data_IF_836467159415
#
_entry.id   IF_836467159415
#
_cell.length_a   1.000
_cell.length_b   1.000
_cell.length_c   1.000
_cell.angle_alpha   90.00
_cell.angle_beta   90.00
_cell.angle_gamma   90.00
#
_symmetry.space_group_name_H-M   'P 1'
#
loop_
_entity.id
_entity.type
_entity.pdbx_description
1 polymer ?
#
# COMPACT_ATOMS: atom_id res chain seq x y z
N UNK A 1 -47.66 -12.72 -24.04
CA UNK A 1 -47.73 -13.64 -25.19
C UNK A 1 -46.51 -15.27 -24.79
N UNK A 2 -46.93 -16.27 -24.31
CA UNK A 2 -47.21 -17.47 -25.31
C UNK A 2 -45.58 -18.00 -25.59
N UNK A 3 -44.67 -19.72 -24.91
CA UNK A 3 -45.83 -20.36 -24.70
C UNK A 3 -44.80 -21.59 -24.26
N UNK A 4 -45.15 -22.04 -23.60
CA UNK A 4 -44.52 -23.75 -23.05
C UNK A 4 -45.62 -24.50 -24.02
N UNK A 5 -44.85 -25.84 -24.05
CA UNK A 5 -45.44 -26.59 -22.89
C UNK A 5 -44.02 -28.25 -23.28
N UNK A 6 -44.41 -28.96 -22.44
CA UNK A 6 -44.94 -29.75 -22.09
C UNK A 6 -44.04 -31.03 -22.42
N UNK A 7 -43.76 -32.10 -21.68
CA UNK A 7 -43.95 -33.74 -21.34
C UNK A 7 -44.00 -34.92 -21.96
N UNK A 8 -43.29 -36.10 -21.57
CA UNK A 8 -43.73 -37.24 -21.54
C UNK A 8 -42.65 -38.19 -20.63
N UNK A 9 -42.99 -38.70 -19.08
CA UNK A 9 -43.72 -39.97 -18.74
C UNK A 9 -43.60 -40.84 -19.23
N UNK A 10 -43.46 -41.67 -19.00
CA UNK A 10 -43.28 -43.45 -19.10
C UNK A 10 -42.31 -44.35 -18.38
N UNK A 11 -42.28 -44.65 -17.26
CA UNK A 11 -43.42 -46.01 -16.98
C UNK A 11 -43.09 -47.34 -17.18
N UNK A 12 -42.80 -47.66 -15.67
CA UNK A 12 -43.51 -48.93 -14.96
C UNK A 12 -42.51 -50.20 -15.45
N UNK A 13 -42.33 -50.85 -15.51
CA UNK A 13 -42.40 -52.63 -14.82
C UNK A 13 -41.89 -53.20 -13.99
N UNK A 14 -42.83 -53.89 -13.04
CA UNK A 14 -42.27 -55.01 -11.70
C UNK A 14 -42.41 -56.29 -12.21
N UNK A 15 -41.58 -57.47 -12.11
CA UNK A 15 -42.22 -58.17 -11.55
C UNK A 15 -40.96 -59.65 -11.13
N UNK A 16 -41.44 -60.64 -10.25
CA UNK A 16 -40.60 -61.55 -9.62
C UNK A 16 -41.23 -62.73 -9.54
N UNK A 17 -40.07 -63.45 -9.31
CA UNK A 17 -40.61 -64.88 -9.38
C UNK A 17 -39.28 -66.19 -8.53
N UNK A 18 -38.95 -66.29 -7.04
CA UNK A 18 -39.82 -67.61 -7.08
C UNK A 18 -38.84 -68.47 -7.06
N UNK A 19 -38.11 -69.61 -6.39
CA UNK A 19 -38.29 -70.64 -5.24
C UNK A 19 -37.63 -71.41 -6.70
N UNK A 20 -36.97 -72.61 -5.78
CA UNK A 20 -36.67 -73.98 -5.25
C UNK A 20 -35.53 -74.86 -4.84
N UNK A 21 -35.17 -74.54 -3.37
CA UNK A 21 -34.68 -76.10 -3.13
C UNK A 21 -34.84 -77.56 -3.40
N UNK A 22 -32.93 -77.42 -3.12
CA UNK A 22 -32.69 -79.13 -3.02
C UNK A 22 -31.97 -78.97 -2.00
N UNK A 23 -31.94 -79.64 -0.80
CA UNK A 23 -31.16 -80.08 0.03
C UNK A 23 -30.30 -81.69 -0.43
N UNK A 24 -29.18 -82.20 0.06
CA UNK A 24 -28.91 -83.14 -0.33
C UNK A 24 -27.45 -82.93 1.58
N UNK A 25 -27.61 -84.11 2.66
CA UNK A 25 -26.78 -84.36 3.65
C UNK A 25 -25.46 -85.28 3.18
N UNK A 26 -24.48 -85.04 3.34
CA UNK A 26 -23.27 -86.54 3.74
C UNK A 26 -22.92 -85.30 4.64
N UNK A 27 -22.45 -86.16 5.83
CA UNK A 27 -21.17 -86.14 6.77
C UNK A 27 -20.29 -86.58 6.86
N UNK A 28 -19.47 -85.93 7.52
CA UNK A 28 -17.70 -86.13 7.15
C UNK A 28 -17.04 -85.92 8.17
N UNK A 29 -17.02 -86.26 9.35
CA UNK A 29 -16.31 -85.88 10.54
C UNK A 29 -14.43 -85.87 10.12
N UNK A 30 -13.82 -85.02 10.33
CA UNK A 30 -12.32 -84.82 10.16
C UNK A 30 -12.27 -83.81 11.62
N UNK A 31 -11.97 -84.17 12.44
CA UNK A 31 -11.35 -83.54 13.55
C UNK A 31 -10.05 -83.64 13.83
N UNK A 32 -9.34 -81.85 13.21
CA UNK A 32 -8.03 -81.61 13.19
C UNK A 32 -7.93 -80.66 14.17
N UNK A 33 -7.46 -80.65 15.46
CA UNK A 33 -7.04 -79.61 16.42
C UNK A 33 -6.04 -79.22 15.85
N UNK A 34 -6.13 -77.43 15.21
CA UNK A 34 -5.22 -76.43 15.29
C UNK A 34 -5.31 -75.50 15.87
N UNK A 35 -4.61 -76.04 16.90
CA UNK A 35 -4.29 -74.62 18.13
C UNK A 35 -3.91 -73.57 17.25
N UNK A 36 -4.70 -72.73 16.92
CA UNK A 36 -4.26 -71.27 16.56
C UNK A 36 -3.63 -70.70 17.83
N UNK A 37 -2.26 -71.04 17.53
CA UNK A 37 -1.22 -69.96 18.27
C UNK A 37 -1.46 -68.81 18.52
N UNK A 38 -2.03 -68.02 19.28
CA UNK A 38 -2.33 -66.49 19.11
C UNK A 38 -0.93 -66.20 19.75
N UNK A 39 0.07 -66.72 19.22
CA UNK A 39 1.53 -65.58 19.04
C UNK A 39 1.28 -64.15 18.83
N UNK A 40 0.98 -63.43 20.32
CA UNK A 40 1.62 -62.09 20.02
C UNK A 40 2.92 -62.13 19.71
N UNK A 41 3.28 -62.07 18.53
CA UNK A 41 4.49 -61.47 17.83
C UNK A 41 4.94 -60.21 18.69
N UNK A 42 6.37 -60.72 19.46
CA UNK A 42 6.80 -59.11 19.91
C UNK A 42 6.93 -58.31 19.48
N UNK A 43 6.12 -56.88 19.28
CA UNK A 43 6.13 -55.57 18.31
C UNK A 43 7.98 -56.12 17.60
N UNK A 44 7.88 -55.32 16.58
CA UNK A 44 9.10 -55.74 15.73
C UNK A 44 9.45 -53.72 16.59
N UNK A 45 11.11 -54.10 16.91
CA UNK A 45 11.48 -52.49 17.75
C UNK A 45 12.90 -52.29 16.35
N UNK A 46 12.32 -50.68 16.19
CA UNK A 46 12.69 -50.07 15.13
C UNK A 46 13.25 -49.04 15.89
N UNK A 47 14.97 -48.76 15.52
CA UNK A 47 15.54 -47.35 16.15
C UNK A 47 15.14 -46.07 15.37
N UNK A 48 14.59 -45.04 16.22
CA UNK A 48 14.15 -43.95 15.42
C UNK A 48 14.27 -42.84 16.09
N UNK A 49 14.71 -41.59 16.06
CA UNK A 49 14.22 -40.42 16.52
C UNK A 49 12.85 -40.01 16.58
N UNK A 50 12.80 -39.55 17.89
CA UNK A 50 11.29 -39.21 18.12
C UNK A 50 11.52 -37.55 18.81
N UNK A 51 10.06 -36.39 18.04
CA UNK A 51 10.37 -35.07 18.68
C UNK A 51 9.36 -35.03 19.41
N UNK A 52 9.00 -34.32 20.76
CA UNK A 52 7.68 -33.89 21.07
C UNK A 52 7.45 -32.70 20.68
N UNK A 53 6.17 -32.45 20.61
CA UNK A 53 5.32 -31.17 19.53
C UNK A 53 4.85 -30.46 20.11
N UNK A 54 5.93 -29.12 20.38
CA UNK A 54 5.61 -28.09 21.51
C UNK A 54 4.40 -27.32 20.42
N UNK A 55 3.28 -26.84 20.69
CA UNK A 55 2.83 -25.27 20.32
C UNK A 55 2.93 -24.44 20.01
N UNK A 56 3.17 -23.65 18.86
CA UNK A 56 4.29 -22.13 19.00
C UNK A 56 3.01 -21.28 18.83
N UNK A 57 2.85 -20.45 19.70
CA UNK A 57 2.11 -19.39 18.91
C UNK A 57 2.69 -18.71 18.08
N UNK A 58 2.12 -18.62 16.22
CA UNK A 58 2.52 -18.46 15.16
C UNK A 58 1.14 -16.83 14.89
N UNK A 59 2.22 -15.84 15.22
CA UNK A 59 0.84 -14.71 14.37
C UNK A 59 0.66 -15.31 13.01
N UNK A 60 -0.85 -14.83 13.12
CA UNK A 60 -1.63 -15.03 11.83
C UNK A 60 -1.74 -13.69 11.03
N UNK A 61 -0.98 -13.50 9.58
CA UNK A 61 -1.01 -12.60 8.65
C UNK A 61 -2.12 -12.82 7.65
N UNK A 62 -2.85 -11.35 7.76
CA UNK A 62 -3.77 -11.31 6.78
C UNK A 62 -2.99 -10.52 5.69
N UNK A 63 -2.59 -11.28 4.52
CA UNK A 63 -2.40 -10.44 3.09
C UNK A 63 -3.23 -9.63 2.55
N UNK A 64 -2.77 -8.20 2.76
CA UNK A 64 -3.64 -7.30 1.69
C UNK A 64 -2.88 -6.84 0.93
N UNK A 65 -3.64 -6.22 -0.14
CA UNK A 65 -2.98 -5.31 -1.67
C UNK A 65 -2.50 -4.02 -1.37
N UNK A 66 -1.16 -3.65 -1.77
CA UNK A 66 -1.42 -2.17 -1.87
C UNK A 66 -0.22 -1.90 -2.65
N UNK A 67 0.28 -0.59 -2.75
CA UNK A 67 0.69 0.02 -3.94
C UNK A 67 1.96 0.94 -3.50
N UNK A 68 2.88 0.76 -3.98
CA UNK A 68 4.57 1.64 -3.43
C UNK A 68 3.60 3.12 -4.05
N UNK A 69 3.88 3.99 -3.29
CA UNK A 69 3.81 5.44 -3.74
C UNK A 69 4.80 6.48 -3.02
N UNK A 70 5.57 7.65 -3.83
CA UNK A 70 5.81 8.22 -3.39
C UNK A 70 4.95 9.20 -2.24
N UNK A 71 6.06 9.28 -0.78
CA UNK A 71 5.35 9.94 0.22
C UNK A 71 4.76 11.44 -0.13
N UNK A 72 5.38 12.17 -0.86
CA UNK A 72 5.51 13.49 -2.02
C UNK A 72 5.06 13.90 -3.23
N UNK A 73 4.16 13.59 -3.64
CA UNK A 73 3.40 14.22 -4.82
C UNK A 73 2.90 15.52 -4.97
N UNK A 74 3.17 16.61 -5.93
CA UNK A 74 3.07 17.76 -5.87
C UNK A 74 2.29 17.64 -8.01
N UNK A 75 1.10 17.98 -8.17
CA UNK A 75 0.74 18.46 -9.39
C UNK A 75 0.78 19.95 -9.29
N UNK A 76 1.21 20.53 -10.41
CA UNK A 76 1.85 21.70 -10.66
C UNK A 76 0.93 22.01 -11.76
N UNK A 77 -0.13 23.36 -11.59
CA UNK A 77 -0.70 23.95 -12.46
C UNK A 77 0.04 25.49 -12.56
N UNK A 78 -0.50 26.53 -13.38
CA UNK A 78 -0.50 27.68 -14.04
C UNK A 78 -0.92 28.50 -13.04
N UNK A 79 -0.85 29.56 -12.53
CA UNK A 79 -1.27 30.61 -11.77
C UNK A 79 -1.68 31.38 -12.54
N UNK A 80 -1.79 31.20 -13.94
CA UNK A 80 -2.02 32.21 -15.05
C UNK A 80 -2.82 31.53 -16.14
N UNK A 81 -3.98 32.12 -16.80
CA UNK A 81 -4.17 31.84 -17.81
C UNK A 81 -3.81 31.97 -18.89
N UNK A 82 -3.22 31.21 -19.91
CA UNK A 82 -2.30 31.69 -21.29
C UNK A 82 -1.45 29.93 -21.68
N UNK A 83 -1.39 30.41 -23.24
CA UNK A 83 -1.07 29.47 -23.85
C UNK A 83 0.28 28.89 -23.25
N UNK A 84 1.00 28.04 -23.34
CA UNK A 84 2.16 27.10 -22.92
C UNK A 84 3.20 27.56 -24.03
N UNK A 85 3.92 28.65 -24.13
CA UNK A 85 4.67 28.98 -24.93
C UNK A 85 5.92 28.03 -24.91
N UNK A 86 6.87 28.01 -23.61
CA UNK A 86 7.84 26.57 -23.58
C UNK A 86 7.32 25.73 -22.91
N UNK A 87 7.46 23.96 -22.88
CA UNK A 87 7.70 22.75 -21.83
C UNK A 87 9.11 22.45 -21.80
N UNK A 88 9.78 22.78 -20.91
CA UNK A 88 10.88 22.17 -20.95
C UNK A 88 11.39 21.20 -20.47
N UNK A 89 10.61 20.54 -20.07
CA UNK A 89 10.54 18.94 -19.01
C UNK A 89 10.18 17.94 -19.89
N UNK A 90 10.51 16.33 -19.27
CA UNK A 90 10.17 14.92 -20.46
C UNK A 90 9.62 14.57 -18.79
N UNK A 91 8.57 13.60 -19.28
CA UNK A 91 8.31 12.69 -18.17
C UNK A 91 9.64 11.76 -17.83
N UNK A 92 9.96 11.13 -16.58
CA UNK A 92 11.07 10.95 -16.31
C UNK A 92 12.22 11.43 -15.42
N UNK A 93 12.43 12.63 -16.64
CA UNK A 93 13.20 13.78 -16.07
C UNK A 93 13.15 14.11 -14.43
N UNK A 94 14.46 13.73 -13.98
CA UNK A 94 15.21 15.01 -12.76
C UNK A 94 14.61 15.90 -12.65
N UNK A 95 14.36 16.85 -11.41
CA UNK A 95 13.90 18.30 -11.48
C UNK A 95 14.22 18.71 -9.82
N UNK A 96 15.18 19.68 -9.98
CA UNK A 96 15.38 20.35 -8.72
C UNK A 96 14.27 21.37 -8.22
N UNK A 97 14.44 21.91 -6.70
CA UNK A 97 13.37 22.89 -6.40
C UNK A 97 14.04 24.02 -7.37
N UNK A 98 13.21 25.03 -7.69
CA UNK A 98 13.28 26.28 -8.66
C UNK A 98 13.50 25.91 -9.82
N UNK A 99 13.58 24.63 -10.39
CA UNK A 99 14.08 24.54 -11.45
C UNK A 99 13.14 25.14 -12.77
N UNK A 100 13.22 25.60 -13.76
CA UNK A 100 12.17 26.11 -14.98
C UNK A 100 11.00 24.75 -15.45
N UNK A 101 9.85 24.68 -15.26
CA UNK A 101 9.35 23.33 -16.03
C UNK A 101 8.73 23.89 -17.30
N UNK A 102 7.62 25.16 -17.22
CA UNK A 102 7.15 25.92 -18.42
C UNK A 102 7.13 27.35 -18.22
N UNK A 103 6.89 27.69 -19.31
CA UNK A 103 6.64 29.32 -19.71
C UNK A 103 5.03 29.40 -20.28
N UNK A 104 3.88 29.72 -19.58
CA UNK A 104 2.99 30.60 -20.14
C UNK A 104 3.18 32.16 -20.89
N UNK A 105 2.59 32.27 -22.20
CA UNK A 105 2.59 33.84 -22.77
C UNK A 105 2.60 34.89 -22.26
N UNK A 106 2.96 35.52 -21.68
CA UNK A 106 3.70 36.80 -20.75
C UNK A 106 3.10 37.74 -21.66
N UNK A 107 2.53 37.92 -23.18
CA UNK A 107 2.42 38.91 -23.58
C UNK A 107 1.24 40.07 -22.65
N UNK A 108 0.16 39.85 -22.19
CA UNK A 108 -0.78 40.21 -21.58
C UNK A 108 -0.62 41.01 -20.28
N UNK A 109 0.25 40.24 -19.86
CA UNK A 109 0.87 40.59 -18.75
C UNK A 109 2.06 41.55 -18.94
N UNK A 110 2.88 41.45 -19.81
CA UNK A 110 3.92 41.72 -20.27
C UNK A 110 3.20 43.83 -20.49
N UNK A 111 2.21 43.80 -21.29
CA UNK A 111 0.94 45.04 -21.32
C UNK A 111 0.87 45.67 -19.79
N UNK A 112 0.27 44.91 -19.25
CA UNK A 112 -0.19 45.50 -17.59
C UNK A 112 1.15 46.10 -16.93
N UNK A 113 2.04 45.49 -17.05
CA UNK A 113 3.39 45.71 -16.25
C UNK A 113 3.99 47.28 -17.08
N UNK A 114 3.78 47.48 -18.44
CA UNK A 114 4.10 48.50 -19.24
C UNK A 114 3.63 49.47 -18.64
N UNK A 115 2.10 49.39 -18.60
CA UNK A 115 1.20 50.40 -18.03
C UNK A 115 0.89 50.98 -16.92
N UNK A 116 1.62 50.10 -15.85
CA UNK A 116 1.74 49.80 -14.51
C UNK A 116 3.44 51.25 -14.64
N UNK A 117 4.34 51.02 -15.34
CA UNK A 117 5.55 51.98 -15.17
C UNK A 117 4.89 52.80 -15.50
N UNK A 118 4.47 53.32 -16.90
CA UNK A 118 3.95 54.15 -17.34
C UNK A 118 3.13 55.08 -16.00
N UNK A 119 2.49 54.80 -15.44
CA UNK A 119 1.18 55.63 -14.01
C UNK A 119 2.48 56.01 -13.41
N UNK A 120 3.48 55.16 -12.53
CA UNK A 120 4.58 55.48 -11.52
C UNK A 120 5.55 56.09 -12.35
N UNK A 121 6.02 56.66 -13.85
CA UNK A 121 6.24 57.62 -14.28
C UNK A 121 5.86 58.93 -14.05
N UNK A 122 4.60 58.88 -13.95
CA UNK A 122 3.74 60.16 -14.56
C UNK A 122 3.67 60.84 -12.78
N UNK A 123 3.08 60.04 -11.91
CA UNK A 123 2.97 60.13 -10.43
C UNK A 123 4.68 60.64 -10.04
N UNK A 124 5.85 60.14 -10.31
CA UNK A 124 6.92 60.86 -9.87
C UNK A 124 6.91 61.48 -10.61
N UNK A 125 6.69 62.61 -11.90
CA UNK A 125 6.88 63.46 -12.42
C UNK A 125 6.20 64.39 -11.70
N UNK A 126 4.51 64.14 -11.24
CA UNK A 126 4.07 64.92 -10.67
C UNK A 126 4.52 65.57 -9.32
N UNK A 127 5.00 64.66 -9.05
CA UNK A 127 5.57 64.54 -7.43
C UNK A 127 6.97 65.36 -7.36
N UNK A 128 8.03 65.13 -8.59
CA UNK A 128 8.95 66.37 -8.64
C UNK A 128 8.64 67.65 -8.88
N UNK A 129 7.15 67.90 -9.46
CA UNK A 129 6.76 69.30 -9.55
C UNK A 129 6.35 70.07 -8.30
N UNK A 130 5.46 69.30 -7.44
CA UNK A 130 5.00 69.32 -6.22
C UNK A 130 5.94 70.09 -4.88
N UNK A 131 7.21 69.24 -5.62
CA UNK A 131 8.50 69.16 -4.53
C UNK A 131 9.00 70.66 -4.67
N UNK A 132 9.46 70.54 -6.43
CA UNK A 132 9.82 72.18 -6.36
C UNK A 132 8.75 73.08 -5.97
N UNK A 133 7.08 73.25 -6.18
CA UNK A 133 6.60 74.25 -5.63
C UNK A 133 6.48 74.47 -3.74
N UNK A 134 6.73 73.20 -3.37
CA UNK A 134 6.80 72.68 -1.68
C UNK A 134 8.27 73.94 -1.39
N UNK A 135 9.22 73.47 -1.61
CA UNK A 135 10.19 74.00 -1.86
C UNK A 135 10.36 75.76 -2.03
N UNK A 136 10.28 75.96 -2.95
CA UNK A 136 9.80 77.61 -3.63
C UNK A 136 8.86 78.19 -2.13
N UNK A 137 7.76 77.61 -2.69
CA UNK A 137 6.68 78.24 -1.69
C UNK A 137 6.97 78.14 -0.07
N UNK A 138 7.82 77.21 0.45
CA UNK A 138 8.15 77.18 1.23
C UNK A 138 9.36 78.42 2.16
N UNK A 139 10.32 78.72 0.94
CA UNK A 139 11.10 79.97 1.03
C UNK A 139 10.02 81.39 1.43
N UNK A 140 9.60 81.77 0.28
CA UNK A 140 8.50 82.83 0.39
C UNK A 140 7.42 82.79 1.70
N UNK A 141 7.03 81.77 1.97
CA UNK A 141 6.23 81.78 3.48
C UNK A 141 7.17 82.14 4.63
N UNK A 142 8.40 81.61 4.57
CA UNK A 142 9.23 82.16 5.58
C UNK A 142 9.82 84.07 5.44
N UNK A 143 9.77 84.18 4.62
CA UNK A 143 10.29 85.34 4.10
C UNK A 143 9.10 86.03 4.20
N UNK A 144 7.83 85.85 4.87
CA UNK A 144 6.13 86.35 5.07
C UNK A 144 5.66 86.79 3.48
N UNK A 145 5.96 86.62 2.22
CA UNK A 145 5.97 86.61 1.11
C UNK A 145 4.50 86.36 0.56
N UNK A 146 3.74 85.41 1.40
CA UNK A 146 2.36 84.60 1.04
C UNK A 146 1.99 84.22 2.04
N UNK A 147 0.69 84.07 1.69
CA UNK A 147 -0.59 84.10 2.80
C UNK A 147 -0.53 82.13 3.50
N UNK A 148 -0.64 82.21 4.72
CA UNK A 148 -0.60 80.80 5.35
C UNK A 148 -1.46 79.71 4.36
N UNK A 149 -2.45 80.33 4.18
CA UNK A 149 -3.44 79.43 3.45
C UNK A 149 -2.83 78.85 1.47
N UNK A 150 -2.08 79.52 1.10
CA UNK A 150 -1.36 79.10 0.06
C UNK A 150 -0.01 78.53 0.18
N UNK A 151 0.31 78.56 1.36
CA UNK A 151 1.55 77.71 1.65
C UNK A 151 1.00 76.48 2.39
N UNK A 152 -0.20 76.29 2.78
CA UNK A 152 -1.00 74.71 3.66
C UNK A 152 -1.58 74.64 2.64
N UNK A 153 -1.95 74.55 1.13
CA UNK A 153 -2.58 74.02 0.16
C UNK A 153 -1.23 73.33 -0.55
N UNK A 154 -0.19 73.94 -1.05
CA UNK A 154 0.92 73.92 -1.45
C UNK A 154 1.71 72.16 -0.87
N UNK A 155 1.35 72.68 0.81
CA UNK A 155 1.86 71.19 1.79
C UNK A 155 1.22 70.01 1.18
N UNK A 156 -0.31 70.27 1.48
CA UNK A 156 -1.46 69.22 0.57
C UNK A 156 -1.09 68.95 -0.23
N UNK A 157 -0.90 69.56 -1.60
CA UNK A 157 -0.49 69.23 -2.39
C UNK A 157 0.75 67.84 -3.09
N UNK A 158 1.77 68.85 -2.07
CA UNK A 158 3.32 67.73 -2.30
C UNK A 158 2.45 66.55 -1.75
N UNK A 159 1.83 66.87 -0.13
CA UNK A 159 1.66 65.37 0.72
C UNK A 159 0.94 64.32 -0.66
N UNK A 160 -0.10 64.61 -0.96
CA UNK A 160 -0.84 64.33 -2.02
C UNK A 160 -0.24 63.26 -3.09
N UNK A 161 1.34 64.27 -3.52
CA UNK A 161 2.13 63.75 -4.81
C UNK A 161 2.26 62.30 -4.00
N UNK A 162 2.71 62.49 -3.20
CA UNK A 162 3.57 61.66 -2.24
C UNK A 162 3.01 60.55 -2.53
N UNK A 163 1.77 60.39 -1.91
CA UNK A 163 1.08 59.05 -1.44
C UNK A 163 0.09 58.15 -3.00
N UNK A 164 0.29 59.25 -4.56
CA UNK A 164 0.29 59.11 -5.38
C UNK A 164 0.91 58.07 -6.09
N UNK A 165 2.59 58.51 -6.07
CA UNK A 165 4.03 57.68 -5.98
C UNK A 165 3.97 56.58 -5.34
N UNK A 166 3.68 56.19 -4.29
CA UNK A 166 3.62 55.31 -3.46
C UNK A 166 2.19 54.16 -3.81
N UNK A 167 1.19 54.69 -4.29
CA UNK A 167 -0.01 53.98 -5.13
C UNK A 167 0.38 53.06 -6.42
N UNK A 168 1.29 53.94 -7.05
CA UNK A 168 1.41 53.86 -8.09
C UNK A 168 2.57 53.04 -8.00
N UNK A 169 3.47 53.14 -7.34
CA UNK A 169 4.16 51.83 -7.13
C UNK A 169 4.19 50.37 -6.54
N UNK A 170 2.94 50.82 -5.85
CA UNK A 170 2.33 49.16 -5.24
C UNK A 170 1.68 48.94 -6.63
N UNK A 171 0.96 49.32 -7.25
CA UNK A 171 0.67 48.77 -8.99
C UNK A 171 1.13 47.80 -9.84
N UNK A 172 2.40 48.88 -9.62
CA UNK A 172 3.88 48.10 -10.01
C UNK A 172 4.10 46.94 -9.93
N UNK A 173 4.32 46.61 -8.61
CA UNK A 173 5.08 46.25 -7.84
C UNK A 173 4.06 44.71 -8.13
N UNK A 174 2.81 44.84 -7.51
CA UNK A 174 1.33 43.67 -8.36
C UNK A 174 1.82 43.17 -9.33
N UNK A 175 1.54 44.18 -10.79
CA UNK A 175 1.46 43.62 -12.27
C UNK A 175 3.47 42.65 -12.37
N UNK A 176 4.39 43.25 -12.03
CA UNK A 176 5.75 42.51 -11.91
C UNK A 176 5.39 41.13 -11.22
N UNK A 177 4.64 41.34 -9.70
CA UNK A 177 4.73 39.73 -9.42
C UNK A 177 3.98 38.84 -10.08
N UNK A 178 2.86 39.44 -10.89
CA UNK A 178 1.79 38.66 -11.92
C UNK A 178 2.84 38.41 -13.05
N UNK A 179 3.86 39.07 -13.48
CA UNK A 179 4.79 38.53 -14.28
C UNK A 179 5.65 37.31 -14.13
N UNK A 180 6.01 37.64 -13.14
CA UNK A 180 6.91 36.05 -12.27
C UNK A 180 5.78 34.61 -12.55
N UNK A 181 4.83 34.96 -12.51
CA UNK A 181 3.73 33.61 -12.63
C UNK A 181 3.91 33.15 -13.79
N UNK A 182 4.35 33.89 -15.10
CA UNK A 182 5.00 33.09 -16.30
C UNK A 182 4.98 32.18 -16.62
N UNK A 183 6.41 31.96 -15.54
CA UNK A 183 7.17 31.16 -15.51
C UNK A 183 7.24 30.26 -14.55
N UNK A 184 6.72 29.20 -14.79
CA UNK A 184 6.61 28.13 -13.28
C UNK A 184 7.60 27.49 -13.37
N UNK A 185 8.05 27.31 -12.29
CA UNK A 185 9.16 26.39 -11.59
C UNK A 185 8.78 25.10 -10.68
N UNK A 186 9.79 24.27 -10.31
CA UNK A 186 9.79 23.36 -9.64
C UNK A 186 9.37 23.65 -8.18
N UNK A 187 8.20 23.66 -7.46
CA UNK A 187 8.35 23.59 -5.82
C UNK A 187 9.19 22.39 -4.78
N UNK A 188 9.56 21.02 -5.48
CA UNK A 188 10.24 20.07 -4.90
C UNK A 188 11.22 19.53 -5.61
N UNK A 189 12.34 18.87 -5.34
CA UNK A 189 13.43 17.59 -5.96
C UNK A 189 12.61 16.58 -6.12
N UNK A 190 12.52 16.25 -7.40
CA UNK A 190 11.47 14.79 -7.72
C UNK A 190 11.66 14.47 -8.98
N UNK A 191 11.07 13.39 -9.26
CA UNK A 191 11.23 13.39 -11.12
C UNK A 191 9.38 13.80 -11.89
N UNK A 192 9.87 14.27 -12.57
CA UNK A 192 8.21 14.23 -13.82
C UNK A 192 7.68 12.90 -13.68
N UNK A 193 6.55 12.60 -13.41
CA UNK A 193 6.48 11.31 -13.35
C UNK A 193 4.75 11.36 -14.74
N UNK A 194 4.39 12.26 -14.81
CA UNK A 194 3.19 13.07 -15.93
C UNK A 194 3.31 14.15 -16.44
N UNK A 195 3.18 14.50 -17.57
CA UNK A 195 2.73 15.82 -18.59
C UNK A 195 1.10 15.28 -18.75
N UNK A 196 0.54 16.33 -18.17
CA UNK A 196 -1.28 16.33 -18.65
C UNK A 196 -1.33 17.33 -19.50
N UNK A 197 -0.43 18.21 -20.36
CA UNK A 197 -0.54 19.38 -21.37
C UNK A 197 0.65 19.89 -22.12
N UNK A 198 0.71 20.04 -22.93
CA UNK A 198 1.91 19.92 -24.11
C UNK A 198 2.02 22.04 -24.80
N UNK A 199 3.25 21.57 -25.22
CA UNK A 199 3.44 23.15 -26.09
C UNK A 199 2.05 23.69 -26.59
N UNK A 200 1.86 24.85 -27.00
CA UNK A 200 0.59 25.63 -27.33
C UNK A 200 -1.13 25.17 -26.83
N UNK A 201 -0.96 24.37 -25.25
CA UNK A 201 -2.01 23.77 -25.18
C UNK A 201 -2.22 25.13 -24.27
N UNK A 202 -3.80 25.08 -23.92
CA UNK A 202 -4.33 26.35 -22.57
C UNK A 202 -3.73 25.86 -21.48
N UNK A 203 -3.01 26.63 -20.95
CA UNK A 203 -2.89 26.37 -19.32
C UNK A 203 -4.17 27.78 -18.67
N UNK A 204 -4.38 27.01 -17.47
CA UNK A 204 -5.79 27.53 -16.43
C UNK A 204 -5.23 27.53 -15.04
N UNK A 205 -5.51 28.07 -14.36
CA UNK A 205 -5.61 28.04 -12.60
C UNK A 205 -6.68 26.79 -12.23
N UNK A 206 -5.76 25.74 -11.55
CA UNK A 206 -6.37 24.77 -11.08
C UNK A 206 -6.34 23.49 -11.93
N UNK A 207 -6.06 23.31 -13.06
CA UNK A 207 -5.79 22.62 -13.91
C UNK A 207 -3.99 22.13 -14.09
N UNK A 208 -4.17 21.14 -13.41
CA UNK A 208 -2.62 20.14 -13.41
C UNK A 208 -1.97 20.46 -15.18
N UNK A 209 -0.70 20.94 -14.82
CA UNK A 209 0.06 20.36 -16.23
C UNK A 209 1.08 19.52 -16.43
N UNK A 210 1.65 19.26 -14.88
CA UNK A 210 2.34 18.40 -14.70
C UNK A 210 2.21 17.62 -13.02
N UNK A 211 2.69 16.59 -13.27
CA UNK A 211 2.52 16.22 -11.84
C UNK A 211 4.40 15.53 -11.41
N UNK A 212 4.94 16.12 -10.04
CA UNK A 212 6.13 15.78 -9.80
C UNK A 212 6.03 14.82 -8.93
N UNK A 213 6.82 13.69 -8.76
CA UNK A 213 7.22 12.91 -7.40
C UNK A 213 8.54 13.05 -6.51
N UNK A 214 8.16 13.56 -5.64
CA UNK A 214 9.25 13.73 -4.79
C UNK A 214 10.45 12.66 -4.42
N UNK A 215 11.34 12.98 -4.46
CA UNK A 215 12.49 11.66 -4.50
C UNK A 215 12.89 11.60 -3.04
N UNK A 216 12.91 10.39 -3.01
CA UNK A 216 13.61 9.71 -1.27
C UNK A 216 12.46 8.41 -0.36
N UNK A 217 11.65 9.36 0.45
CA UNK A 217 10.84 8.30 0.66
C UNK A 217 9.21 7.99 -0.18
N UNK A 218 9.57 6.56 0.38
CA UNK A 218 8.03 5.54 -0.54
C UNK A 218 7.26 5.25 0.53
N UNK A 219 6.10 5.29 0.36
CA UNK A 219 5.52 4.60 1.34
C UNK A 219 4.13 3.41 0.86
N UNK A 220 3.90 2.94 1.13
CA UNK A 220 2.76 1.93 0.42
C UNK A 220 1.31 2.50 1.35
N UNK A 221 0.72 2.37 0.19
CA UNK A 221 -1.13 2.79 0.85
C UNK A 221 -1.69 1.76 0.08
N UNK A 222 -2.88 1.22 1.21
CA UNK A 222 -3.44 -0.36 1.22
C UNK A 222 -4.98 0.12 1.93
N UNK A 223 -6.09 -0.97 1.19
CA UNK A 223 -6.95 -0.52 1.87
C UNK A 223 -7.46 -1.92 2.79
N UNK A 224 -7.78 -1.47 3.89
CA UNK A 224 -7.91 -2.78 5.20
C UNK A 224 -9.38 -2.72 5.56
N UNK A 225 -9.64 -3.90 5.52
CA UNK A 225 -11.08 -4.14 6.23
C UNK A 225 -11.22 -3.98 7.76
N UNK A 226 -12.36 -3.70 8.02
CA UNK A 226 -13.06 -3.06 9.89
C UNK A 226 -11.94 -4.23 10.44
N UNK A 227 -12.34 -5.11 10.31
CA UNK A 227 -11.91 -6.46 11.39
C UNK A 227 -10.37 -6.37 11.93
N UNK A 228 -9.93 -5.85 10.69
CA UNK A 228 -7.94 -5.86 10.38
C UNK A 228 -7.46 -4.42 11.05
N UNK A 229 -8.64 -3.57 10.79
CA UNK A 229 -8.09 -2.36 10.88
C UNK A 229 -8.01 -2.07 12.51
N UNK A 230 -8.75 -2.76 13.41
CA UNK A 230 -9.03 -2.47 15.01
C UNK A 230 -8.15 -3.22 15.39
N UNK A 231 -7.53 -3.96 14.40
CA UNK A 231 -5.73 -4.62 15.32
C UNK A 231 -4.79 -3.66 14.71
N UNK A 232 -4.89 -2.76 14.46
CA UNK A 232 -3.77 -2.03 13.68
C UNK A 232 -3.59 -0.93 15.10
N UNK A 233 -1.74 -0.83 15.31
CA UNK A 233 -1.33 0.07 15.79
C UNK A 233 -0.54 0.77 15.26
N UNK A 234 -0.44 2.31 15.57
CA UNK A 234 0.26 3.17 15.15
C UNK A 234 1.52 2.49 15.03
N UNK A 235 2.98 3.01 14.30
CA UNK A 235 4.04 2.90 14.79
C UNK A 235 4.54 0.98 14.53
N UNK A 236 3.57 0.51 14.38
CA UNK A 236 3.67 -1.25 13.98
C UNK A 236 4.36 -1.01 13.32
N UNK A 237 5.30 -2.08 13.37
CA UNK A 237 6.35 -2.77 11.97
C UNK A 237 5.41 -3.90 11.37
N UNK A 238 5.26 -4.32 9.91
CA UNK A 238 4.12 -4.81 9.17
C UNK A 238 5.52 -5.46 8.08
N UNK A 239 5.38 -6.86 7.57
CA UNK A 239 6.06 -7.24 6.12
C UNK A 239 5.21 -6.89 4.95
N UNK A 240 5.72 -6.23 4.09
CA UNK A 240 5.92 -5.83 2.76
C UNK A 240 6.40 -6.98 2.03
N UNK A 241 5.60 -7.62 1.15
CA UNK A 241 6.12 -8.52 -0.07
C UNK A 241 6.02 -8.01 -1.64
N UNK A 242 6.80 -8.02 -2.02
CA UNK A 242 7.30 -7.40 -3.06
C UNK A 242 7.51 -8.77 -4.50
N UNK A 243 6.93 -9.17 -4.80
CA UNK A 243 7.34 -10.65 -5.53
C UNK A 243 8.69 -11.01 -4.79
N UNK A 244 9.25 -11.52 -5.06
CA UNK A 244 10.18 -12.50 -4.43
C UNK A 244 11.27 -11.57 -3.08
N UNK A 245 10.77 -10.17 -2.52
CA UNK A 245 11.40 -9.42 -2.05
C UNK A 245 10.70 -9.28 -0.45
N UNK A 246 10.97 -9.09 0.42
CA UNK A 246 10.59 -9.00 1.98
C UNK A 246 11.02 -7.68 2.57
N UNK A 247 10.39 -6.32 2.46
CA UNK A 247 10.86 -5.42 3.23
C UNK A 247 9.65 -4.84 4.19
N UNK A 248 10.63 -4.58 5.26
CA UNK A 248 10.03 -4.36 6.71
C UNK A 248 9.33 -2.94 6.53
N UNK A 249 7.87 -2.63 6.89
CA UNK A 249 7.62 -0.96 7.21
C UNK A 249 6.93 -0.71 8.40
N UNK A 250 6.94 0.28 8.56
CA UNK A 250 6.09 1.23 9.71
C UNK A 250 4.91 1.80 9.28
N UNK A 251 3.97 1.32 10.05
CA UNK A 251 2.91 2.26 10.00
C UNK A 251 2.21 3.29 10.60
N UNK A 252 2.56 4.40 9.41
CA UNK A 252 2.65 5.89 9.62
C UNK A 252 1.28 6.39 9.85
N UNK A 253 0.20 6.05 8.83
CA UNK A 253 -1.12 6.49 9.09
C UNK A 253 -2.56 5.45 9.03
N UNK A 254 -3.06 5.73 9.60
CA UNK A 254 -4.10 5.11 9.84
C UNK A 254 -5.58 5.92 9.95
N UNK A 255 -6.03 5.91 8.54
CA UNK A 255 -7.55 7.18 8.27
C UNK A 255 -8.50 5.75 9.26
N UNK A 256 -9.11 6.26 10.13
CA UNK A 256 -10.14 6.14 10.77
C UNK A 256 -11.63 5.67 10.02
N UNK A 257 -11.79 6.61 8.75
CA UNK A 257 -13.05 7.14 8.18
C UNK A 257 -12.91 5.78 7.00
N UNK A 258 -13.81 5.26 7.12
CA UNK A 258 -14.03 4.19 6.19
C UNK A 258 -14.56 4.55 4.80
N UNK A 259 -13.64 4.14 3.58
CA UNK A 259 -14.91 4.34 2.64
C UNK A 259 -15.98 3.62 1.90
N UNK A 260 -17.11 4.58 1.83
CA UNK A 260 -18.53 4.13 1.89
C UNK A 260 -18.95 2.90 0.90
N UNK A 261 -17.99 2.96 -0.25
CA UNK A 261 -18.17 1.89 -1.29
C UNK A 261 -17.45 0.39 -1.29
N UNK A 262 -16.24 0.58 -0.84
CA UNK A 262 -15.44 -0.47 -0.18
C UNK A 262 -15.25 -1.26 0.81
N UNK A 263 -15.94 -0.17 1.82
CA UNK A 263 -15.71 -0.64 3.95
C UNK A 263 -14.78 -0.71 3.88
N UNK A 264 -13.52 -0.03 3.62
CA UNK A 264 -12.45 -0.37 3.83
C UNK A 264 -11.79 0.87 4.55
N UNK A 265 -10.51 1.07 5.56
CA UNK A 265 -9.75 1.95 5.82
C UNK A 265 -8.37 2.53 5.06
N UNK A 266 -7.85 3.71 4.62
CA UNK A 266 -7.11 3.58 4.05
C UNK A 266 -5.44 3.50 5.39
N UNK A 267 -4.54 2.52 5.08
CA UNK A 267 -3.61 2.64 5.77
C UNK A 267 -2.43 2.87 5.09
N UNK A 268 -1.36 3.51 5.56
CA UNK A 268 -0.32 3.74 4.92
C UNK A 268 1.28 3.22 5.46
N UNK A 269 2.08 2.88 4.99
CA UNK A 269 2.87 2.29 5.38
C UNK A 269 4.55 2.94 4.89
N UNK A 270 5.03 3.31 5.74
CA UNK A 270 6.33 3.94 5.23
C UNK A 270 7.42 3.08 5.10
N UNK A 271 8.22 2.80 3.91
CA UNK A 271 9.37 2.23 4.01
C UNK A 271 10.50 2.65 3.78
N UNK A 272 11.84 1.93 4.11
CA UNK A 272 13.01 2.00 4.45
C UNK A 272 13.23 2.71 3.26
N UNK A 273 14.60 4.02 2.93
CA UNK A 273 14.90 4.49 2.09
C UNK A 273 15.67 3.19 1.31
N UNK A 274 16.25 2.15 1.55
CA UNK A 274 16.79 0.72 0.54
C UNK A 274 15.76 -0.08 0.26
N UNK A 275 14.42 0.32 0.56
CA UNK A 275 13.32 -0.66 0.18
C UNK A 275 13.82 -1.45 -1.53
N UNK A 276 14.21 -0.66 -2.71
CA UNK A 276 14.86 -1.04 -3.98
C UNK A 276 13.26 -1.95 -4.47
N UNK A 277 12.15 -0.70 -4.13
CA UNK A 277 10.93 -0.39 -4.96
C UNK A 277 10.71 0.74 -5.37
N UNK A 278 9.93 0.46 -6.62
CA UNK A 278 9.92 1.67 -7.80
C UNK A 278 8.07 2.46 -6.86
N UNK A 279 7.60 3.53 -7.81
CA UNK A 279 6.52 4.02 -7.09
C UNK A 279 5.73 3.73 -8.22
N UNK A 280 4.46 3.03 -8.05
CA UNK A 280 3.67 1.97 -8.65
C UNK A 280 3.56 0.62 -8.80
N UNK A 281 4.68 0.32 -7.78
CA UNK A 281 4.87 -1.01 -7.44
C UNK A 281 3.75 -1.83 -6.96
N UNK A 282 3.22 -2.71 -7.30
CA UNK A 282 2.30 -3.78 -6.58
C UNK A 282 2.97 -4.37 -5.48
N UNK A 283 2.09 -4.31 -4.45
CA UNK A 283 3.13 -5.15 -3.17
C UNK A 283 1.52 -6.01 -2.35
N UNK A 284 1.76 -6.80 -1.65
CA UNK A 284 0.82 -7.38 -0.76
C UNK A 284 1.72 -6.97 1.32
N UNK A 285 0.77 -6.53 1.74
CA UNK A 285 1.01 -6.24 3.30
C UNK A 285 0.60 -7.33 4.03
N UNK A 286 1.32 -7.56 4.91
CA UNK A 286 1.14 -8.77 5.85
C UNK A 286 0.22 -7.96 7.58
N UNK A 287 -0.08 -7.52 7.35
CA UNK A 287 -1.12 -7.39 8.99
C UNK A 287 -1.42 -8.75 9.95
N UNK A 288 -0.59 -8.80 11.44
CA UNK A 288 -0.78 -9.69 12.37
C UNK A 288 -2.29 -9.34 12.69
N UNK A 289 -3.33 -10.10 12.72
CA UNK A 289 -4.51 -9.82 12.94
C UNK A 289 -4.90 -10.89 14.73
N UNK A 290 -3.69 -11.27 15.01
CA UNK A 290 -3.98 -12.75 15.88
C UNK A 290 -2.63 -13.39 16.14
N UNK A 291 -2.70 -13.99 16.90
CA UNK A 291 -1.78 -15.19 17.31
C UNK A 291 -2.59 -16.58 17.39
N UNK A 292 -2.32 -17.83 16.44
CA UNK A 292 -2.81 -18.89 16.85
C UNK A 292 -1.79 -19.83 17.44
N UNK A 293 -1.84 -20.90 18.10
CA UNK A 293 -1.25 -21.94 18.56
C UNK A 293 -1.19 -22.86 17.64
N UNK A 294 0.26 -23.37 16.51
CA UNK A 294 0.50 -23.27 15.19
C UNK A 294 1.20 -24.82 15.95
N UNK A 295 0.68 -26.10 14.93
CA UNK A 295 1.99 -27.23 15.37
C UNK A 295 2.53 -27.17 14.36
N UNK A 296 3.59 -27.75 13.99
CA UNK A 296 4.65 -27.85 12.80
C UNK A 296 5.57 -29.08 12.78
N UNK A 297 5.72 -29.45 12.15
CA UNK A 297 6.52 -30.76 11.89
C UNK A 297 7.46 -30.73 10.93
N UNK A 298 8.90 -31.22 10.74
CA UNK A 298 9.67 -30.98 10.21
C UNK A 298 9.04 -31.87 8.86
N UNK A 299 9.60 -31.23 7.81
CA UNK A 299 9.18 -32.41 6.41
C UNK A 299 9.20 -33.39 6.19
N UNK A 300 10.27 -34.02 6.39
CA UNK A 300 10.98 -35.35 6.94
C UNK A 300 10.54 -36.48 8.02
N UNK A 301 9.43 -35.91 8.67
CA UNK A 301 8.56 -36.22 9.48
C UNK A 301 7.06 -36.63 9.05
N UNK A 302 6.97 -36.03 7.87
CA UNK A 302 5.73 -36.25 7.00
C UNK A 302 5.69 -37.40 5.80
N UNK A 303 5.32 -38.70 5.78
CA UNK A 303 4.79 -39.86 4.73
C UNK A 303 3.76 -39.48 4.32
N UNK A 304 4.11 -40.10 2.91
CA UNK A 304 2.80 -40.64 2.13
C UNK A 304 2.55 -41.87 2.11
N UNK A 305 1.55 -42.55 2.46
CA UNK A 305 1.27 -43.53 2.11
C UNK A 305 0.00 -44.36 1.52
N UNK A 306 0.11 -44.97 0.14
CA UNK A 306 -0.88 -45.25 -0.64
C UNK A 306 -1.48 -43.99 -0.87
N UNK A 307 -1.21 -42.57 -1.30
CA UNK A 307 -1.75 -41.46 -1.55
C UNK A 307 -2.30 -40.68 -0.39
N UNK A 308 -1.94 -41.49 0.76
CA UNK A 308 -2.69 -40.95 2.14
C UNK A 308 -1.34 -39.96 3.12
N UNK A 309 -1.35 -38.83 3.21
CA UNK A 309 -0.38 -38.22 3.97
C UNK A 309 -0.40 -38.39 5.52
N UNK A 310 0.45 -38.63 6.12
CA UNK A 310 0.81 -38.39 7.38
C UNK A 310 1.76 -38.49 8.06
N UNK A 311 1.54 -39.09 9.39
CA UNK A 311 3.06 -38.67 10.71
C UNK A 311 2.70 -40.35 11.44
N UNK A 312 3.79 -40.93 11.79
CA UNK A 312 3.90 -41.77 13.06
C UNK A 312 3.83 -41.09 14.59
N UNK A 313 3.05 -41.23 15.17
CA UNK A 313 3.03 -41.03 17.00
C UNK A 313 3.29 -42.01 17.19
N UNK A 314 4.17 -41.44 18.29
CA UNK A 314 4.30 -43.07 19.48
C UNK A 314 3.66 -42.39 20.42
N UNK A 315 2.52 -43.31 20.73
CA UNK A 315 1.97 -44.08 22.03
C UNK A 315 2.94 -43.96 23.59
N UNK A 316 2.52 -43.63 24.51
CA UNK A 316 3.14 -43.97 26.02
C UNK A 316 3.71 -45.78 26.33
N UNK A 317 3.55 -46.42 25.27
CA UNK A 317 3.92 -47.83 25.27
C UNK A 317 5.04 -47.97 24.43
N UNK A 318 5.30 -46.77 23.71
CA UNK A 318 6.35 -46.57 22.97
C UNK A 318 6.19 -47.43 21.50
N UNK A 319 4.51 -47.27 21.16
CA UNK A 319 4.21 -47.95 19.82
C UNK A 319 3.93 -46.51 18.86
N UNK A 320 4.37 -46.79 17.27
CA UNK A 320 4.14 -46.47 16.38
C UNK A 320 2.56 -46.64 16.25
N UNK A 321 2.23 -45.34 15.85
CA UNK A 321 1.20 -45.30 14.97
C UNK A 321 0.70 -44.39 14.03
N UNK A 322 0.47 -44.53 12.50
CA UNK A 322 0.10 -43.93 11.37
C UNK A 322 -0.91 -43.35 11.60
N UNK A 323 -1.00 -41.70 11.74
CA UNK A 323 -2.09 -40.37 11.59
C UNK A 323 -2.19 -39.66 10.89
N UNK A 324 -3.27 -39.83 10.05
CA UNK A 324 -3.22 -38.91 9.13
C UNK A 324 -3.54 -37.34 9.50
N UNK A 325 -3.12 -36.76 8.81
CA UNK A 325 -2.59 -35.17 8.64
C UNK A 325 -2.82 -34.38 7.71
N UNK A 326 -3.76 -33.02 8.07
CA UNK A 326 -3.85 -32.15 6.98
C UNK A 326 -2.53 -31.20 6.90
N UNK A 327 -1.64 -30.96 5.57
CA UNK A 327 -0.64 -30.16 6.10
C UNK A 327 -1.53 -28.82 5.37
N UNK A 328 -0.65 -27.49 5.84
CA UNK A 328 -1.06 -26.45 5.78
C UNK A 328 -0.05 -25.99 4.61
N UNK A 329 0.87 -24.28 5.16
CA UNK A 329 1.88 -23.95 4.49
C UNK A 329 3.25 -24.63 4.87
N UNK A 330 4.44 -24.62 4.08
CA UNK A 330 5.44 -25.46 4.18
C UNK A 330 6.48 -24.05 4.22
N UNK A 331 6.99 -23.82 5.86
CA UNK A 331 8.24 -22.87 5.72
C UNK A 331 9.34 -23.11 6.41
N UNK A 332 10.52 -22.89 5.58
CA UNK A 332 11.69 -22.84 6.43
C UNK A 332 11.89 -24.50 6.93
N UNK A 333 11.63 -25.29 5.94
CA UNK A 333 11.73 -27.23 6.14
C UNK A 333 11.00 -27.73 6.66
N UNK A 334 9.52 -26.89 7.37
CA UNK A 334 8.85 -27.82 8.54
C UNK A 334 7.78 -27.12 7.78
N UNK A 335 6.44 -28.06 7.88
CA UNK A 335 5.27 -27.98 7.17
C UNK A 335 4.22 -27.42 8.64
N UNK A 336 3.70 -27.14 8.61
CA UNK A 336 2.47 -26.76 9.25
C UNK A 336 0.92 -27.85 9.38
N UNK A 337 0.58 -28.14 10.59
CA UNK A 337 -0.22 -29.21 10.59
C UNK A 337 -1.37 -28.46 10.93
N UNK A 338 -2.64 -28.35 10.22
CA UNK A 338 -3.87 -27.98 10.57
C UNK A 338 -5.05 -28.67 11.63
N UNK A 339 -4.49 -30.38 11.17
CA UNK A 339 -5.29 -31.38 11.40
C UNK A 339 -4.70 -32.40 11.92
N UNK A 340 -5.55 -33.21 12.93
CA UNK A 340 -4.27 -34.84 13.08
C UNK A 340 -3.59 -34.58 14.07
N UNK A 341 -2.78 -33.74 14.65
CA UNK A 341 -2.06 -33.77 15.58
C UNK A 341 -2.63 -32.43 16.66
N UNK A 342 -2.03 -33.32 17.91
CA UNK A 342 -1.89 -32.12 19.33
C UNK A 342 -1.07 -31.90 19.72
N UNK A 343 -0.71 -30.47 20.81
CA UNK A 343 0.31 -30.24 21.35
C UNK A 343 0.90 -31.42 22.56
N UNK A 344 1.73 -31.80 22.53
CA UNK A 344 2.61 -32.48 23.36
C UNK A 344 2.25 -34.35 23.00
N UNK A 345 1.76 -34.65 21.40
CA UNK A 345 2.09 -35.65 20.72
C UNK A 345 3.83 -36.34 20.28
N UNK A 346 4.01 -37.44 20.29
CA UNK A 346 5.28 -37.44 20.14
C UNK A 346 5.55 -37.89 18.78
N UNK A 347 6.76 -37.44 17.99
CA UNK A 347 6.53 -38.25 16.53
C UNK A 347 7.79 -38.44 16.23
N UNK A 348 7.74 -39.62 15.43
CA UNK A 348 9.09 -40.16 14.76
C UNK A 348 9.47 -39.00 13.46
N UNK A 349 10.86 -38.88 13.58
CA UNK A 349 11.72 -38.14 12.85
C UNK A 349 12.61 -38.25 11.98
N UNK A 350 12.87 -39.82 12.40
CA UNK A 350 14.00 -40.62 11.55
C UNK A 350 13.40 -41.96 11.09
N UNK A 351 14.12 -42.54 10.41
CA UNK A 351 14.28 -44.35 9.97
C UNK A 351 12.66 -44.39 9.58
N UNK A 352 12.02 -43.34 8.83
CA UNK A 352 10.36 -43.59 8.84
C UNK A 352 10.39 -44.82 7.51
N UNK A 353 11.25 -45.00 6.63
CA UNK A 353 11.11 -46.78 5.78
C UNK A 353 10.81 -48.04 6.46
N UNK A 354 11.56 -47.94 7.48
CA UNK A 354 11.21 -48.81 8.19
C UNK A 354 9.98 -48.98 9.47
N UNK A 355 9.76 -48.11 10.11
CA UNK A 355 8.16 -47.78 10.50
C UNK A 355 6.94 -48.21 10.10
N UNK A 356 6.68 -48.79 10.60
CA UNK A 356 5.18 -49.22 10.12
C UNK A 356 4.35 -49.21 12.01
N UNK A 357 2.68 -49.35 11.09
CA UNK A 357 1.65 -48.96 12.58
C UNK A 357 1.85 -50.43 13.03
N UNK A 358 2.27 -50.24 14.65
CA UNK A 358 2.17 -50.97 16.08
C UNK A 358 3.64 -51.41 16.16
N UNK A 359 4.70 -50.85 15.55
CA UNK A 359 6.20 -51.05 15.55
C UNK A 359 6.38 -50.21 16.74
N UNK A 360 7.61 -50.95 18.08
CA UNK A 360 7.88 -50.15 18.61
C UNK A 360 8.97 -49.13 18.65
N UNK A 361 9.14 -48.45 18.65
CA UNK A 361 10.34 -47.25 18.88
C UNK A 361 11.64 -47.21 20.08
N UNK A 362 12.38 -47.55 19.26
CA UNK A 362 13.56 -47.90 20.62
C UNK A 362 14.52 -46.55 20.00
N UNK A 363 14.70 -45.84 20.71
CA UNK A 363 15.77 -44.22 20.46
C UNK A 363 15.12 -42.70 21.25
N UNK A 364 16.31 -42.65 21.39
CA UNK A 364 15.88 -40.95 22.33
C UNK A 364 15.39 -39.76 21.61
N UNK A 365 14.52 -39.33 22.58
CA UNK A 365 14.07 -38.32 22.65
C UNK A 365 14.84 -37.39 21.95
N UNK A 366 14.52 -35.96 20.80
CA UNK A 366 15.70 -34.99 21.18
C UNK A 366 14.38 -33.84 21.18
N UNK A 367 14.42 -33.63 22.31
CA UNK A 367 13.73 -32.20 23.04
C UNK A 367 13.90 -30.68 22.34
#
# INVERSE_FOLDING_TARGET
MTHAPSRHLGGLKRTPLIVLLAATLLAGCGQSDESASNATAAPRTVAAQTTRLASSDQQNLTLLSGTVMASNQVQVASRLMGYIRTLTVKEGQTVKPGELLFQVDPTDIQGQVAQARSGLAQAQANLANAKGDYERFGNLYKEQAIPKQQWDQTQLRYQVAQEQVAAAQAGYNTAGAQMRYSSVTSPIAGVVVQKMANQGDLASPGRPVLVIEGQGKLQVQTQVPGDVFDKIKLGSKVQVFAGDKTVQGTITQAVPVADPMSHTHTVKIDLPANAGLDSGSFVRVGFAVGSAPQLRVPQSAVVDRAGMTGVFVVDKGGIAHFRLVRQGAQIGGEVEIQAGLSAGDTIVTSNLADVDNGVKISGGNRG
#
